data_IF_120535081344
#
_entry.id   IF_120535081344
#
_cell.length_a   1.000
_cell.length_b   1.000
_cell.length_c   1.000
_cell.angle_alpha   90.00
_cell.angle_beta   90.00
_cell.angle_gamma   90.00
#
_symmetry.space_group_name_H-M   'P 1'
#
loop_
_entity.id
_entity.type
_entity.pdbx_description
1 polymer ?
#
# COMPACT_ATOMS: atom_id res chain seq x y z
N UNK A 1 12.46 -9.88 -28.50
CA UNK A 1 13.79 -9.15 -27.21
C UNK A 1 13.51 -7.96 -26.89
N UNK A 2 13.59 -7.51 -25.80
CA UNK A 2 13.25 -6.25 -25.37
C UNK A 2 14.59 -5.63 -25.57
N UNK A 3 14.91 -4.48 -25.56
CA UNK A 3 15.82 -3.48 -25.83
C UNK A 3 16.44 -2.65 -24.01
N UNK A 4 17.60 -2.95 -23.96
CA UNK A 4 17.98 -2.91 -22.79
C UNK A 4 17.36 -0.94 -22.09
N UNK A 5 17.27 -0.28 -23.07
CA UNK A 5 17.14 1.04 -22.90
C UNK A 5 15.59 1.00 -22.36
N UNK A 6 14.56 0.46 -23.64
CA UNK A 6 13.16 0.04 -22.95
C UNK A 6 12.89 -0.16 -21.67
N UNK A 7 13.61 -1.29 -21.22
CA UNK A 7 14.20 -1.96 -19.89
C UNK A 7 14.28 -1.20 -18.86
N UNK A 8 15.24 -0.38 -19.30
CA UNK A 8 15.66 0.61 -17.93
C UNK A 8 14.14 1.99 -17.99
N UNK A 9 13.65 2.20 -19.50
CA UNK A 9 12.71 3.38 -19.14
C UNK A 9 11.77 2.88 -18.97
N UNK A 10 11.18 1.49 -18.71
CA UNK A 10 9.98 0.57 -18.00
C UNK A 10 10.44 0.79 -16.06
N UNK A 11 11.71 0.55 -15.88
CA UNK A 11 12.13 0.53 -14.54
C UNK A 11 12.07 2.21 -13.99
N UNK A 12 12.33 2.93 -14.60
CA UNK A 12 12.15 4.44 -14.16
C UNK A 12 10.57 4.40 -14.29
N UNK A 13 9.65 4.20 -15.31
CA UNK A 13 8.19 4.27 -15.18
C UNK A 13 7.76 3.75 -13.78
N UNK A 14 8.44 2.51 -13.30
CA UNK A 14 7.37 1.98 -12.47
C UNK A 14 8.05 2.70 -10.85
N UNK A 15 9.32 3.19 -11.12
CA UNK A 15 9.63 4.09 -9.96
C UNK A 15 9.16 5.33 -9.87
N UNK A 16 8.31 6.36 -11.04
CA UNK A 16 7.83 7.16 -11.09
C UNK A 16 6.31 6.92 -10.28
N UNK A 17 5.60 6.12 -11.08
CA UNK A 17 4.13 5.74 -10.92
C UNK A 17 3.83 4.49 -9.93
N UNK A 18 4.63 3.69 -10.05
CA UNK A 18 4.68 2.24 -9.04
C UNK A 18 3.28 1.32 -9.79
N UNK A 19 3.67 1.59 -11.38
CA UNK A 19 2.92 0.55 -12.37
C UNK A 19 4.01 0.20 -13.42
N UNK A 20 4.09 -1.18 -13.97
CA UNK A 20 4.48 -1.88 -15.09
C UNK A 20 4.07 -1.26 -16.44
N UNK A 21 4.77 -1.01 -17.61
CA UNK A 21 4.31 -0.33 -18.44
C UNK A 21 4.65 -1.56 -19.60
N UNK A 22 5.51 -2.70 -19.65
CA UNK A 22 5.40 -3.72 -20.59
C UNK A 22 4.59 -4.70 -20.11
N UNK A 23 4.10 -5.72 -20.84
CA UNK A 23 3.27 -6.74 -20.67
C UNK A 23 3.97 -8.27 -20.24
N UNK A 24 5.54 -7.80 -19.51
CA UNK A 24 6.08 -8.89 -18.49
C UNK A 24 5.38 -9.05 -17.19
N UNK A 25 5.38 -10.26 -16.57
CA UNK A 25 4.75 -10.40 -15.45
C UNK A 25 6.12 -9.85 -14.02
N UNK A 26 5.50 -8.79 -13.39
CA UNK A 26 5.98 -8.07 -12.34
C UNK A 26 5.02 -8.30 -11.63
N UNK A 27 5.69 -8.10 -9.93
CA UNK A 27 4.77 -7.58 -9.00
C UNK A 27 3.84 -6.78 -9.22
N UNK A 28 4.40 -5.53 -10.29
CA UNK A 28 3.28 -4.30 -10.29
C UNK A 28 2.42 -4.77 -10.83
N UNK A 29 1.04 -3.49 -10.45
CA UNK A 29 0.05 -3.63 -11.58
C UNK A 29 0.24 -3.04 -12.70
N UNK A 30 -0.06 -3.73 -13.88
CA UNK A 30 0.03 -2.95 -15.09
C UNK A 30 -0.35 -1.70 -15.27
N UNK A 31 0.44 -0.69 -15.95
CA UNK A 31 0.37 0.83 -16.74
C UNK A 31 -1.04 1.00 -17.01
N UNK A 32 -1.38 1.97 -16.92
CA UNK A 32 -2.30 2.85 -17.54
C UNK A 32 -2.43 2.96 -18.70
N UNK A 33 -3.53 2.65 -19.71
CA UNK A 33 -3.57 2.43 -21.70
C UNK A 33 -5.02 4.06 -21.33
N UNK A 34 -4.41 4.85 -22.91
CA UNK A 34 -4.97 5.08 -23.55
C UNK A 34 -5.05 4.67 -24.51
N UNK A 35 -6.04 3.55 -24.91
CA UNK A 35 -6.07 2.45 -25.98
C UNK A 35 -4.98 1.72 -26.30
N UNK A 36 -4.15 1.77 -27.08
CA UNK A 36 -3.35 1.36 -26.98
C UNK A 36 -1.48 2.08 -26.73
N UNK A 37 -2.27 3.41 -26.81
CA UNK A 37 -1.06 4.07 -26.15
C UNK A 37 -0.47 4.30 -24.58
N UNK A 38 0.21 3.96 -23.94
CA UNK A 38 0.74 4.30 -22.68
C UNK A 38 0.80 5.65 -21.95
N UNK A 39 -0.05 6.05 -21.50
CA UNK A 39 -0.01 7.11 -20.53
C UNK A 39 1.35 7.46 -19.72
N UNK A 40 1.72 8.87 -20.36
CA UNK A 40 2.73 9.31 -19.59
C UNK A 40 3.23 9.31 -18.24
N UNK A 41 3.87 9.56 -17.35
CA UNK A 41 4.25 9.34 -16.28
C UNK A 41 3.36 10.18 -15.44
N UNK A 42 3.97 11.55 -15.89
CA UNK A 42 3.09 12.92 -15.61
C UNK A 42 1.55 12.87 -15.61
N UNK A 43 1.39 11.94 -16.46
CA UNK A 43 -0.19 12.31 -16.39
C UNK A 43 -0.60 11.07 -15.60
N UNK A 44 -0.10 10.01 -15.36
CA UNK A 44 -0.42 8.83 -14.44
C UNK A 44 -0.25 9.15 -13.01
N UNK A 45 0.94 10.59 -12.59
CA UNK A 45 1.00 11.00 -11.40
C UNK A 45 1.44 12.01 -11.33
N UNK A 46 0.90 13.02 -10.33
CA UNK A 46 0.71 14.67 -10.79
C UNK A 46 1.99 15.40 -10.25
N UNK A 47 2.96 14.13 -9.55
CA UNK A 47 3.95 14.66 -8.86
C UNK A 47 5.61 14.51 -10.03
N UNK A 48 5.15 13.81 -10.97
CA UNK A 48 6.72 13.63 -11.49
C UNK A 48 7.22 15.08 -12.31
N UNK A 49 8.05 15.25 -12.47
CA UNK A 49 8.76 16.67 -12.88
C UNK A 49 9.06 16.29 -14.49
N UNK A 50 8.48 17.20 -15.12
CA UNK A 50 8.52 17.26 -16.62
C UNK A 50 10.04 16.96 -17.21
N UNK A 51 10.89 16.95 -16.93
CA UNK A 51 12.24 16.90 -17.67
C UNK A 51 12.25 15.27 -17.32
N UNK A 52 12.38 14.16 -16.23
CA UNK A 52 12.15 13.01 -15.73
C UNK A 52 10.84 12.26 -16.62
N UNK A 53 9.96 12.62 -16.92
CA UNK A 53 8.80 12.52 -17.87
C UNK A 53 9.25 12.09 -19.17
N UNK A 54 9.70 13.34 -19.61
CA UNK A 54 10.65 13.15 -20.96
C UNK A 54 11.59 11.88 -21.36
N UNK A 55 12.74 12.47 -19.90
CA UNK A 55 13.59 11.02 -20.32
C UNK A 55 12.79 9.80 -20.12
N UNK A 56 12.15 9.52 -19.07
CA UNK A 56 11.17 8.08 -18.83
C UNK A 56 10.55 7.61 -20.47
N UNK A 57 9.72 8.74 -21.06
CA UNK A 57 8.99 8.49 -22.47
C UNK A 57 10.48 8.50 -23.75
N UNK A 58 11.42 9.13 -24.04
CA UNK A 58 12.47 8.70 -24.69
C UNK A 58 12.85 7.35 -24.60
N UNK A 59 13.19 7.01 -23.54
CA UNK A 59 13.83 5.40 -23.04
C UNK A 59 12.79 4.99 -23.77
N UNK A 60 11.63 4.82 -23.53
CA UNK A 60 10.43 3.72 -23.82
C UNK A 60 10.14 3.84 -25.38
N UNK A 61 11.03 4.47 -26.45
CA UNK A 61 11.23 4.30 -27.65
C UNK A 61 10.10 5.44 -28.13
N UNK A 62 9.79 6.68 -27.24
CA UNK A 62 9.11 8.17 -27.89
C UNK A 62 9.56 9.16 -28.27
N UNK A 63 9.77 9.85 -29.66
CA UNK A 63 9.59 10.91 -30.21
C UNK A 63 9.43 11.64 -29.07
N UNK A 64 10.54 12.60 -27.97
CA UNK A 64 9.40 13.63 -27.60
C UNK A 64 10.00 15.41 -27.55
N UNK A 65 9.19 16.31 -27.83
CA UNK A 65 9.46 17.09 -28.38
C UNK A 65 10.39 17.86 -28.91
N UNK A 66 10.82 16.90 -29.82
CA UNK A 66 11.46 17.17 -31.18
C UNK A 66 12.82 16.23 -30.80
N UNK A 67 12.99 15.95 -29.45
CA UNK A 67 13.96 14.50 -29.04
C UNK A 67 14.19 13.72 -29.70
N UNK A 68 15.04 12.88 -30.21
CA UNK A 68 14.86 11.54 -31.10
C UNK A 68 14.92 10.35 -29.50
N UNK A 69 14.24 9.08 -29.43
CA UNK A 69 14.54 7.61 -28.48
C UNK A 69 15.94 7.61 -28.35
N UNK A 70 16.47 7.60 -27.25
CA UNK A 70 17.78 6.93 -27.18
C UNK A 70 17.93 5.57 -27.72
N UNK A 71 19.42 5.70 -28.17
CA UNK A 71 19.93 4.77 -28.83
C UNK A 71 20.65 3.40 -28.06
N UNK A 72 21.13 3.76 -27.20
CA UNK A 72 21.86 2.57 -25.46
C UNK A 72 21.66 3.19 -24.66
N UNK A 73 21.61 2.49 -23.59
CA UNK A 73 21.84 2.49 -22.26
C UNK A 73 22.50 4.04 -21.95
N UNK A 74 24.14 3.94 -22.22
CA UNK A 74 25.00 4.66 -21.96
C UNK A 74 24.51 5.87 -22.02
N UNK A 75 24.09 6.69 -23.19
CA UNK A 75 23.28 7.72 -23.52
C UNK A 75 22.44 8.09 -22.56
N UNK A 76 21.67 6.86 -22.26
CA UNK A 76 19.82 7.11 -21.12
C UNK A 76 20.79 7.65 -20.00
N UNK A 77 21.83 7.28 -19.36
CA UNK A 77 22.35 6.98 -18.09
C UNK A 77 23.29 8.40 -17.99
N UNK A 78 23.92 9.06 -18.80
CA UNK A 78 24.61 10.54 -18.94
C UNK A 78 23.26 11.49 -18.71
N UNK A 79 22.26 11.29 -19.69
CA UNK A 79 21.31 12.47 -19.80
C UNK A 79 20.65 12.19 -18.61
N UNK A 80 19.97 11.10 -17.76
CA UNK A 80 19.63 10.96 -16.35
C UNK A 80 20.56 11.55 -15.48
N UNK A 81 21.71 11.14 -15.09
CA UNK A 81 22.90 11.86 -14.46
C UNK A 81 23.41 13.11 -14.39
N UNK A 82 22.91 13.74 -15.56
CA UNK A 82 23.40 15.04 -15.74
C UNK A 82 22.09 15.78 -15.46
N UNK A 83 20.94 15.52 -15.41
CA UNK A 83 19.34 15.82 -14.47
C UNK A 83 19.51 15.72 -13.47
N UNK A 84 19.55 15.07 -12.80
CA UNK A 84 20.09 14.63 -11.25
C UNK A 84 21.29 15.58 -10.90
N UNK A 85 22.11 15.66 -11.90
CA UNK A 85 23.19 16.67 -10.86
C UNK A 85 22.47 18.02 -10.82
N UNK A 86 21.90 18.51 -11.75
CA UNK A 86 21.19 20.14 -11.97
C UNK A 86 20.40 20.18 -11.41
N UNK A 87 19.73 18.88 -10.98
CA UNK A 87 18.37 19.08 -9.39
C UNK A 87 18.85 19.09 -8.20
N UNK A 88 20.10 18.93 -8.25
CA UNK A 88 21.25 19.01 -6.81
C UNK A 88 20.96 17.83 -6.15
N UNK A 89 19.79 17.05 -6.93
CA UNK A 89 19.19 15.51 -6.08
C UNK A 89 20.07 14.89 -6.28
N UNK A 90 21.72 14.87 -6.38
CA UNK A 90 22.60 13.41 -6.34
C UNK A 90 22.66 12.96 -5.01
N UNK A 91 22.12 11.81 -5.81
CA UNK A 91 21.97 10.54 -4.45
C UNK A 91 23.31 10.25 -3.59
N UNK A 92 24.32 10.57 -4.57
CA UNK A 92 25.95 10.36 -3.84
C UNK A 92 26.06 11.73 -2.81
N UNK A 93 24.85 13.11 -3.02
CA UNK A 93 25.23 14.11 -1.59
C UNK A 93 24.15 14.09 -1.03
N UNK A 94 23.00 13.11 -0.95
CA UNK A 94 22.34 12.82 -0.29
C UNK A 94 23.09 11.59 0.43
N UNK A 95 23.56 10.26 0.14
CA UNK A 95 24.17 9.51 0.80
C UNK A 95 25.60 9.82 1.96
N UNK A 96 26.20 11.29 0.57
CA UNK A 96 27.51 11.72 1.72
C UNK A 96 26.84 12.42 2.52
N UNK A 97 25.92 13.20 2.53
CA UNK A 97 25.02 13.95 4.00
C UNK A 97 24.40 13.20 4.72
N UNK A 98 24.02 11.63 4.58
CA UNK A 98 23.80 10.24 5.45
C UNK A 98 25.01 9.78 6.26
N UNK A 99 26.56 10.26 5.19
CA UNK A 99 27.66 9.60 5.86
C UNK A 99 28.29 10.77 6.44
N UNK A 100 28.05 12.17 6.53
CA UNK A 100 28.37 12.75 7.72
C UNK A 100 27.23 13.63 8.29
N UNK A 101 26.12 12.94 8.56
CA UNK A 101 25.02 12.75 9.66
C UNK A 101 25.64 11.64 10.64
N UNK A 102 26.06 12.14 11.60
CA UNK A 102 26.85 11.09 12.89
C UNK A 102 26.16 9.69 12.89
N UNK A 103 26.50 8.47 13.76
CA UNK A 103 25.76 7.33 14.45
C UNK A 103 24.42 7.79 13.72
N UNK A 104 23.63 6.72 13.07
CA UNK A 104 22.02 6.87 13.04
C UNK A 104 21.33 5.95 15.09
N UNK A 105 21.50 6.99 15.43
CA UNK A 105 20.38 6.79 16.81
C UNK A 105 19.06 5.88 16.09
N UNK A 106 19.44 4.81 16.29
CA UNK A 106 18.04 3.99 16.31
C UNK A 106 16.87 4.32 16.48
N UNK A 107 15.95 5.22 15.46
CA UNK A 107 14.52 5.61 15.40
C UNK A 107 14.11 4.71 15.24
N UNK A 108 13.44 3.89 16.16
CA UNK A 108 12.47 2.88 16.77
C UNK A 108 11.29 3.18 16.38
N UNK A 109 10.91 3.65 15.10
CA UNK A 109 9.58 4.11 15.13
C UNK A 109 9.00 4.63 13.28
N UNK A 110 9.24 3.41 12.87
CA UNK A 110 8.72 3.95 11.26
C UNK A 110 7.49 2.50 11.17
N UNK A 111 6.74 2.34 12.21
CA UNK A 111 5.82 0.79 11.68
C UNK A 111 4.81 1.52 11.30
N UNK A 112 4.61 0.67 10.25
CA UNK A 112 3.16 0.35 9.39
C UNK A 112 2.25 0.86 9.66
N UNK A 113 1.58 2.42 9.73
CA UNK A 113 0.76 2.95 10.27
C UNK A 113 -0.50 2.22 9.08
N UNK A 114 -0.64 1.60 8.22
CA UNK A 114 -1.76 1.28 7.34
C UNK A 114 -2.69 -0.30 7.55
N UNK A 115 -2.08 -1.41 8.04
CA UNK A 115 -2.01 -2.42 8.14
C UNK A 115 -2.79 -2.97 9.55
N UNK A 116 -2.16 -2.35 10.64
CA UNK A 116 -2.96 -2.66 11.91
C UNK A 116 -4.27 -2.29 12.29
N UNK A 117 -4.66 -0.99 12.22
CA UNK A 117 -6.54 -0.64 12.31
C UNK A 117 -7.16 -2.19 11.82
N UNK A 118 -6.73 -2.57 11.24
CA UNK A 118 -7.82 -3.17 10.76
C UNK A 118 -7.91 -4.85 11.37
N UNK A 119 -6.62 -5.30 11.61
CA UNK A 119 -6.46 -6.43 11.92
C UNK A 119 -6.82 -5.93 13.80
N UNK A 120 -6.89 -4.75 14.11
CA UNK A 120 -7.24 -4.58 15.75
C UNK A 120 -9.02 -4.63 16.12
N UNK A 121 -9.46 -3.88 14.82
CA UNK A 121 -11.01 -4.32 14.94
C UNK A 121 -11.78 -5.42 14.32
N UNK A 122 -11.10 -6.39 14.07
CA UNK A 122 -11.22 -8.09 13.52
C UNK A 122 -11.09 -8.51 14.69
N UNK A 123 -9.90 -8.36 15.59
CA UNK A 123 -9.69 -8.95 17.06
C UNK A 123 -10.69 -8.62 18.15
N UNK A 124 -10.82 -7.04 17.87
CA UNK A 124 -12.13 -7.01 18.89
C UNK A 124 -13.58 -7.51 19.03
N UNK A 125 -13.87 -7.34 17.40
CA UNK A 125 -15.06 -8.00 16.79
C UNK A 125 -15.01 -9.32 16.99
N UNK A 126 -14.25 -10.34 17.02
CA UNK A 126 -14.08 -11.83 17.38
C UNK A 126 -14.42 -11.88 18.57
N UNK A 127 -13.62 -11.04 19.66
CA UNK A 127 -14.02 -10.99 20.88
C UNK A 127 -15.30 -10.91 21.80
N UNK A 128 -15.48 -9.73 21.07
CA UNK A 128 -17.36 -9.56 21.30
C UNK A 128 -18.11 -10.85 21.31
N UNK A 129 -18.14 -11.53 19.93
CA UNK A 129 -18.86 -12.58 19.38
C UNK A 129 -18.43 -13.69 20.59
N UNK A 130 -17.26 -14.12 20.94
CA UNK A 130 -16.94 -14.82 21.66
C UNK A 130 -17.20 -14.73 23.14
N UNK A 131 -17.43 -13.84 23.99
CA UNK A 131 -17.64 -13.32 25.36
C UNK A 131 -19.00 -13.47 25.16
N UNK A 132 -19.95 -12.65 24.01
CA UNK A 132 -21.08 -12.85 23.82
C UNK A 132 -21.93 -14.72 23.65
N UNK A 133 -20.96 -15.20 22.99
CA UNK A 133 -21.64 -17.18 22.80
C UNK A 133 -21.21 -17.53 24.45
N UNK A 134 -20.22 -17.41 25.53
CA UNK A 134 -19.93 -17.73 26.71
C UNK A 134 -20.58 -17.06 27.37
N UNK A 135 -21.31 -16.22 27.31
CA UNK A 135 -22.50 -15.49 28.64
C UNK A 135 -23.60 -15.80 28.08
N UNK A 136 -24.14 -16.01 26.98
CA UNK A 136 -25.31 -16.81 26.50
C UNK A 136 -25.78 -18.25 26.65
N UNK A 137 -24.30 -19.33 26.54
CA UNK A 137 -24.11 -20.46 26.88
C UNK A 137 -24.55 -20.49 29.03
N UNK A 138 -23.76 -19.64 29.41
CA UNK A 138 -24.36 -19.42 31.17
C UNK A 138 -25.80 -19.33 31.16
N UNK A 139 -26.54 -17.78 30.79
CA UNK A 139 -27.67 -17.91 30.93
C UNK A 139 -28.65 -19.36 30.70
N UNK A 140 -28.40 -20.08 29.54
CA UNK A 140 -29.66 -21.40 29.43
C UNK A 140 -28.69 -22.02 30.31
N UNK A 141 -27.73 -22.78 30.84
CA UNK A 141 -27.22 -23.21 31.95
C UNK A 141 -27.99 -23.00 33.18
N UNK A 142 -27.82 -21.79 33.93
CA UNK A 142 -28.60 -21.16 34.68
C UNK A 142 -30.47 -20.82 34.96
N UNK A 143 -30.69 -21.00 33.39
CA UNK A 143 -32.09 -21.09 33.22
C UNK A 143 -32.54 -22.48 33.39
N UNK A 144 -31.46 -23.63 32.78
CA UNK A 144 -32.19 -24.37 33.10
C UNK A 144 -32.47 -25.38 34.87
N UNK A 145 -31.09 -24.66 35.61
CA UNK A 145 -30.89 -24.83 36.69
C UNK A 145 -31.59 -24.33 38.30
N UNK A 146 -32.46 -23.34 37.32
CA UNK A 146 -33.62 -22.48 38.22
C UNK A 146 -34.93 -23.07 37.56
N UNK A 147 -35.22 -24.08 37.97
CA UNK A 147 -36.56 -24.25 37.92
C UNK A 147 -36.99 -23.87 39.70
N UNK A 148 -37.48 -22.95 39.71
CA UNK A 148 -38.35 -22.29 41.03
C UNK A 148 -39.22 -23.19 41.33
N UNK A 149 -39.13 -23.73 42.70
CA UNK A 149 -40.07 -24.41 43.82
C UNK A 149 -41.46 -23.37 43.73
N UNK A 150 -42.04 -24.22 43.11
CA UNK A 150 -43.56 -23.84 43.02
C UNK A 150 -44.60 -24.89 43.90
N UNK A 151 -45.34 -25.15 44.67
CA UNK A 151 -45.81 -23.94 45.55
C UNK A 151 -46.45 -24.74 46.91
N UNK A 152 -46.94 -24.56 48.03
CA UNK A 152 -47.70 -25.20 48.74
C UNK A 152 -49.07 -24.70 48.42
N UNK A 153 -49.66 -25.69 48.53
CA UNK A 153 -51.21 -25.75 48.07
C UNK A 153 -51.87 -24.59 48.70
N UNK A 154 -53.07 -23.92 47.76
CA UNK A 154 -53.96 -22.54 48.87
C UNK A 154 -54.76 -23.74 49.77
N UNK A 155 -54.83 -22.91 50.98
CA UNK A 155 -55.61 -23.57 51.67
C UNK A 155 -56.74 -22.79 51.94
N UNK A 156 -57.85 -23.78 51.82
CA UNK A 156 -59.41 -23.06 51.68
C UNK A 156 -59.50 -21.79 52.86
N UNK A 157 -59.73 -20.86 51.99
CA UNK A 157 -60.30 -19.42 52.47
C UNK A 157 -61.81 -19.46 53.10
N UNK A 158 -61.89 -19.15 54.44
CA UNK A 158 -63.09 -19.22 54.71
C UNK A 158 -64.00 -20.61 55.43
N UNK A 159 -64.26 -19.93 56.86
CA UNK A 159 -65.32 -19.77 57.71
C UNK A 159 -65.46 -18.98 58.39
N UNK A 160 -66.03 -17.72 58.68
CA UNK A 160 -66.52 -17.11 59.95
C UNK A 160 -67.59 -17.23 60.45
N UNK A 161 -67.96 -18.30 61.08
CA UNK A 161 -69.23 -17.85 62.28
C UNK A 161 -68.80 -19.76 63.31
#
# INVERSE_FOLDING_TARGET
MVDDVRSLGAMLYACLTARWPMPSSTGLPAAVRDGADLVPPRKARAHVPTPLDRLCRRALGETVAGEEPFDNAREFSVALRAHLTRSGTTAAQRLDRRRSTGPVTTLKGVRQQGRRGVIALIALAVSIVIGGLLLLGVQVLNSVFSEPGGSPPPGPAATNR
#
